data_IF_184151089118
#
_entry.id   IF_184151089118
#
_cell.length_a   1.000
_cell.length_b   1.000
_cell.length_c   1.000
_cell.angle_alpha   90.00
_cell.angle_beta   90.00
_cell.angle_gamma   90.00
#
_symmetry.space_group_name_H-M   'P 1'
#
loop_
_entity.id
_entity.type
_entity.pdbx_description
1 polymer ?
#
# COMPACT_ATOMS: atom_id res chain seq x y z
N UNK A 1 23.57 -30.15 16.99
CA UNK A 1 22.80 -29.86 15.65
C UNK A 1 21.25 -29.23 15.24
N UNK A 2 20.37 -29.83 16.24
CA UNK A 2 19.27 -29.06 16.04
C UNK A 2 19.46 -27.93 16.21
N UNK A 3 20.11 -26.97 17.19
CA UNK A 3 20.24 -25.58 17.38
C UNK A 3 21.10 -24.64 16.67
N UNK A 4 21.78 -24.93 15.69
CA UNK A 4 21.74 -24.12 14.54
C UNK A 4 20.84 -24.16 13.40
N UNK A 5 20.60 -25.30 12.90
CA UNK A 5 19.40 -25.25 12.51
C UNK A 5 17.98 -24.58 12.31
N UNK A 6 17.94 -24.74 13.85
CA UNK A 6 16.72 -23.42 14.13
C UNK A 6 17.00 -21.85 13.77
N UNK A 7 18.79 -21.94 14.03
CA UNK A 7 18.91 -20.59 13.81
C UNK A 7 19.05 -20.06 12.84
N UNK A 8 19.17 -20.69 11.96
CA UNK A 8 19.49 -20.82 10.33
C UNK A 8 17.72 -20.27 9.96
N UNK A 9 16.73 -21.29 9.95
CA UNK A 9 15.61 -21.05 9.54
C UNK A 9 14.90 -19.77 10.40
N UNK A 10 15.42 -19.51 11.13
CA UNK A 10 14.72 -18.18 12.15
C UNK A 10 15.00 -16.85 11.05
N UNK A 11 16.38 -17.21 10.62
CA UNK A 11 17.27 -16.16 10.24
C UNK A 11 16.88 -15.65 8.24
N UNK A 12 16.31 -17.22 7.88
CA UNK A 12 16.00 -17.02 6.41
C UNK A 12 14.11 -16.39 6.73
N UNK A 13 13.41 -16.67 7.19
CA UNK A 13 12.34 -16.46 7.92
C UNK A 13 12.13 -14.97 7.69
N UNK A 14 13.29 -14.16 8.87
CA UNK A 14 13.19 -12.60 8.57
C UNK A 14 13.66 -11.87 7.28
N UNK A 15 14.60 -12.62 6.86
CA UNK A 15 14.54 -11.85 5.62
C UNK A 15 13.69 -11.75 4.01
N UNK A 16 12.85 -12.85 4.41
CA UNK A 16 11.58 -12.50 3.55
C UNK A 16 10.30 -11.65 3.75
N UNK A 17 10.39 -11.33 5.37
CA UNK A 17 9.64 -10.03 5.05
C UNK A 17 9.65 -8.65 5.01
N UNK A 18 11.06 -8.38 4.42
CA UNK A 18 11.87 -7.12 4.45
C UNK A 18 11.37 -6.88 3.35
N UNK A 19 10.61 -7.25 2.20
CA UNK A 19 9.92 -6.63 1.11
C UNK A 19 8.81 -6.18 0.74
N UNK A 20 7.71 -6.01 1.80
CA UNK A 20 6.89 -5.24 1.75
C UNK A 20 7.11 -3.82 1.58
N UNK A 21 7.99 -3.66 0.06
CA UNK A 21 8.21 -2.12 -0.39
C UNK A 21 6.95 -1.58 -0.85
N UNK A 22 6.52 -0.66 -0.67
CA UNK A 22 5.74 0.09 -1.48
C UNK A 22 6.03 -0.36 -3.17
N UNK A 23 5.32 -0.71 -3.57
CA UNK A 23 5.20 -0.39 -5.30
C UNK A 23 5.36 0.82 -5.38
N UNK A 24 6.52 1.39 -6.05
CA UNK A 24 6.37 3.16 -7.08
C UNK A 24 5.64 2.91 -8.02
N UNK A 25 4.75 3.84 -7.70
CA UNK A 25 3.56 4.39 -8.90
C UNK A 25 4.24 5.55 -10.18
N UNK A 26 4.57 4.72 -11.45
CA UNK A 26 5.52 5.15 -11.82
C UNK A 26 4.37 6.09 -13.40
N UNK A 27 4.53 7.43 -14.04
CA UNK A 27 4.04 7.63 -15.35
C UNK A 27 3.43 6.58 -16.06
N UNK A 28 2.39 6.71 -17.07
CA UNK A 28 1.94 5.70 -18.07
C UNK A 28 1.65 4.08 -17.39
N UNK A 29 1.69 3.98 -16.16
CA UNK A 29 1.11 2.59 -15.16
C UNK A 29 -0.06 3.04 -15.34
N UNK A 30 -1.15 1.73 -15.39
CA UNK A 30 -1.97 1.61 -14.38
C UNK A 30 -2.26 1.80 -13.42
N UNK A 31 -3.66 2.71 -13.28
CA UNK A 31 -3.48 3.25 -11.51
C UNK A 31 -4.13 1.82 -10.59
N UNK A 32 -3.18 1.52 -9.66
CA UNK A 32 -3.46 0.17 -8.89
C UNK A 32 -5.36 -0.02 -8.60
N UNK A 33 -5.84 -0.85 -8.39
CA UNK A 33 -6.98 -0.85 -7.25
C UNK A 33 -7.01 -0.18 -5.87
N UNK A 34 -8.14 0.69 -5.88
CA UNK A 34 -8.28 1.41 -4.60
C UNK A 34 -9.76 1.57 -4.44
N UNK A 35 -10.08 1.85 -2.59
CA UNK A 35 -11.46 2.09 -2.43
C UNK A 35 -11.25 2.89 -1.28
N UNK A 36 -12.27 3.78 -1.30
CA UNK A 36 -11.89 5.16 -0.23
C UNK A 36 -13.42 5.61 -0.09
N UNK A 37 -13.97 6.11 1.14
CA UNK A 37 -14.72 6.59 1.39
C UNK A 37 -14.56 8.09 1.45
N UNK A 38 -15.49 9.39 1.24
CA UNK A 38 -15.50 10.32 0.96
C UNK A 38 -16.55 11.05 2.42
N UNK A 39 -15.43 12.00 2.36
CA UNK A 39 -16.77 12.64 3.90
C UNK A 39 -18.34 13.02 3.72
N UNK A 40 -18.32 12.88 1.83
CA UNK A 40 -19.95 12.86 1.65
C UNK A 40 -20.77 11.47 1.77
N UNK A 41 -19.98 10.51 2.28
CA UNK A 41 -20.57 9.17 1.97
C UNK A 41 -20.22 8.39 1.06
N UNK A 42 -19.60 9.04 -0.33
CA UNK A 42 -19.51 8.80 -1.25
C UNK A 42 -18.23 7.60 -1.29
N UNK A 43 -18.50 6.23 -2.26
CA UNK A 43 -17.60 5.59 -2.23
C UNK A 43 -16.44 5.89 -3.75
N UNK A 44 -15.51 5.96 -3.95
CA UNK A 44 -14.39 6.41 -4.59
C UNK A 44 -13.44 5.28 -5.12
N UNK A 45 -13.46 4.72 -5.98
CA UNK A 45 -12.68 3.75 -6.90
C UNK A 45 -12.12 4.24 -7.84
N UNK A 46 -11.07 3.56 -8.89
CA UNK A 46 -10.48 3.30 -9.64
C UNK A 46 -11.93 3.40 -11.11
N UNK A 47 -12.78 2.52 -10.64
CA UNK A 47 -14.06 2.60 -11.82
C UNK A 47 -14.49 3.51 -11.76
N UNK A 48 -14.74 4.21 -10.37
CA UNK A 48 -15.90 5.28 -10.56
C UNK A 48 -15.10 6.58 -11.00
N UNK A 49 -14.05 6.49 -10.64
CA UNK A 49 -13.48 7.87 -11.91
C UNK A 49 -13.13 7.25 -12.90
N UNK A 50 -13.28 6.46 -13.44
CA UNK A 50 -12.99 6.50 -15.08
C UNK A 50 -13.07 7.27 -15.98
N UNK A 51 -11.82 8.03 -16.41
CA UNK A 51 -12.67 9.09 -17.71
C UNK A 51 -12.20 10.61 -16.95
N UNK A 52 -12.03 10.34 -15.76
CA UNK A 52 -11.48 11.39 -15.37
C UNK A 52 -10.42 11.78 -14.69
N UNK A 53 -9.64 12.71 -14.02
CA UNK A 53 -8.25 13.43 -13.87
C UNK A 53 -8.49 13.39 -11.95
N UNK A 54 -7.83 12.52 -11.47
CA UNK A 54 -7.86 12.72 -10.01
C UNK A 54 -6.35 12.52 -9.14
N UNK A 55 -6.57 13.21 -8.08
CA UNK A 55 -4.85 13.38 -7.31
C UNK A 55 -5.18 12.29 -6.31
N UNK A 56 -4.25 11.29 -6.02
CA UNK A 56 -4.35 10.70 -4.63
C UNK A 56 -2.69 10.89 -3.57
N UNK A 57 -3.09 11.46 -2.53
CA UNK A 57 -2.67 12.34 -1.81
C UNK A 57 -2.35 11.54 -0.59
N UNK A 58 -1.11 10.86 -0.01
CA UNK A 58 -0.31 9.95 1.38
C UNK A 58 -0.61 11.25 2.39
N UNK A 59 -1.07 10.98 3.27
CA UNK A 59 -0.55 12.25 4.83
C UNK A 59 -0.05 11.30 5.68
N UNK A 60 1.09 11.19 6.32
CA UNK A 60 1.62 10.81 7.50
C UNK A 60 0.94 10.83 8.70
N UNK A 61 0.06 12.05 8.74
CA UNK A 61 -0.74 11.73 10.19
C UNK A 61 -2.57 12.19 9.80
N UNK A 62 -3.48 11.28 9.61
CA UNK A 62 -4.82 11.68 9.05
C UNK A 62 -5.28 13.11 9.96
N UNK A 63 -6.03 13.95 9.57
CA UNK A 63 -6.49 15.51 9.57
C UNK A 63 -6.00 15.90 11.32
N UNK A 64 -5.45 16.92 11.02
CA UNK A 64 -6.01 17.85 12.11
C UNK A 64 -6.96 18.59 11.77
N UNK A 65 -8.08 18.81 12.40
CA UNK A 65 -8.85 19.51 11.57
C UNK A 65 -8.51 20.84 11.80
N UNK A 66 -8.55 22.05 11.23
CA UNK A 66 -8.68 23.82 11.16
C UNK A 66 -9.73 23.88 10.19
#
# INVERSE_FOLDING_TARGET
MKTILKNIVLFISSSLFSSAGASQILVGQTVPNFEMIGTDNATYSNQTLKGSYFAIAFFPKAFTGG
#
